data_IF_395618249733
#
_entry.id   IF_395618249733
#
_cell.length_a   1.000
_cell.length_b   1.000
_cell.length_c   1.000
_cell.angle_alpha   90.00
_cell.angle_beta   90.00
_cell.angle_gamma   90.00
#
_symmetry.space_group_name_H-M   'P 1'
#
loop_
_entity.id
_entity.type
_entity.pdbx_description
1 polymer ?
#
# COMPACT_ATOMS: atom_id res chain seq x y z
N UNK A 1 -23.32 -3.80 12.63
CA UNK A 1 -21.74 -2.98 12.59
C UNK A 1 -21.25 -4.59 12.99
N UNK A 2 -20.79 -4.96 11.85
CA UNK A 2 -19.96 -6.61 12.01
C UNK A 2 -18.59 -6.27 12.73
N UNK A 3 -18.46 -7.06 13.89
CA UNK A 3 -17.52 -7.39 15.30
C UNK A 3 -16.34 -8.04 14.16
N UNK A 4 -15.44 -7.29 13.52
CA UNK A 4 -14.10 -7.72 12.83
C UNK A 4 -13.35 -8.86 13.78
N UNK A 5 -13.38 -10.11 13.86
CA UNK A 5 -12.74 -11.01 15.07
C UNK A 5 -11.41 -11.28 14.61
N UNK A 6 -11.14 -11.13 15.71
CA UNK A 6 -9.34 -10.74 16.10
C UNK A 6 -9.14 -12.25 15.57
N UNK A 7 -9.47 -13.16 15.22
CA UNK A 7 -9.24 -14.63 14.74
C UNK A 7 -9.19 -14.71 13.40
N UNK A 8 -9.60 -13.87 12.80
CA UNK A 8 -10.18 -13.78 11.15
C UNK A 8 -8.99 -12.88 10.85
N UNK A 9 -8.56 -11.85 11.53
CA UNK A 9 -7.42 -11.12 10.94
C UNK A 9 -5.96 -11.58 11.35
N UNK A 10 -5.89 -12.44 11.96
CA UNK A 10 -4.69 -13.17 12.23
C UNK A 10 -4.16 -14.46 11.20
N UNK A 11 -5.46 -14.93 10.99
CA UNK A 11 -5.66 -15.81 9.49
C UNK A 11 -5.32 -14.87 8.37
N UNK A 12 -6.38 -13.89 8.39
CA UNK A 12 -5.96 -12.71 6.73
C UNK A 12 -4.36 -12.48 6.66
N UNK A 13 -3.56 -12.40 7.56
CA UNK A 13 -2.32 -11.82 7.78
C UNK A 13 -1.55 -13.28 7.69
N UNK A 14 -1.93 -14.21 8.12
CA UNK A 14 -0.95 -15.44 7.46
C UNK A 14 -0.98 -15.59 6.02
N UNK A 15 -2.27 -15.57 5.91
CA UNK A 15 -2.57 -16.11 3.90
C UNK A 15 -1.62 -14.94 3.12
N UNK A 16 -1.47 -13.64 4.04
CA UNK A 16 -1.02 -12.53 3.36
C UNK A 16 0.69 -12.72 3.51
N UNK A 17 1.05 -13.31 4.32
CA UNK A 17 2.51 -13.31 4.83
C UNK A 17 3.03 -15.11 3.40
N UNK A 18 1.95 -15.62 3.53
CA UNK A 18 2.29 -17.01 2.35
C UNK A 18 2.38 -16.68 0.87
N UNK A 19 2.01 -15.35 0.57
CA UNK A 19 2.51 -15.14 -0.82
C UNK A 19 3.92 -14.65 -0.90
N UNK A 20 4.61 -15.11 -1.90
CA UNK A 20 5.81 -14.69 -2.67
C UNK A 20 5.96 -12.92 -2.33
N UNK A 21 6.98 -12.46 -2.37
CA UNK A 21 6.99 -11.25 -2.69
C UNK A 21 6.95 -10.82 -3.94
N UNK A 22 7.47 -12.15 -5.01
CA UNK A 22 7.85 -11.90 -6.49
C UNK A 22 6.62 -11.86 -6.89
N UNK A 23 5.55 -12.60 -6.28
CA UNK A 23 3.82 -12.56 -6.64
C UNK A 23 2.95 -11.24 -6.95
N UNK A 24 3.91 -10.23 -5.95
CA UNK A 24 2.78 -9.33 -5.79
C UNK A 24 3.36 -8.34 -6.56
N UNK A 25 2.59 -7.32 -7.54
CA UNK A 25 2.55 -6.65 -8.40
C UNK A 25 3.04 -5.64 -7.58
N UNK A 26 4.23 -5.21 -7.40
CA UNK A 26 4.99 -3.99 -6.91
C UNK A 26 5.65 -3.88 -7.82
N UNK A 27 5.48 -3.09 -8.85
CA UNK A 27 6.31 -2.39 -10.23
C UNK A 27 7.25 -1.70 -9.68
N UNK A 28 8.03 -1.82 -9.54
CA UNK A 28 9.30 -1.20 -10.27
C UNK A 28 9.83 0.33 -10.02
N UNK A 29 9.76 0.85 -8.69
CA UNK A 29 9.86 2.24 -8.35
C UNK A 29 10.97 2.75 -7.83
N UNK A 30 12.14 2.59 -8.28
CA UNK A 30 13.12 3.05 -8.06
C UNK A 30 14.20 3.22 -6.39
N UNK A 31 13.17 2.84 -6.09
CA UNK A 31 13.72 2.64 -4.51
C UNK A 31 15.29 1.45 -4.28
N UNK A 32 16.31 1.88 -4.20
CA UNK A 32 17.55 1.22 -3.63
C UNK A 32 16.96 -0.08 -2.70
N UNK A 33 16.52 -1.25 -2.89
CA UNK A 33 16.71 -2.10 -1.63
C UNK A 33 17.24 -2.03 -0.26
N UNK A 34 16.74 -1.85 0.81
CA UNK A 34 16.84 -1.42 1.83
C UNK A 34 17.80 -2.83 2.23
N UNK A 35 19.26 -2.86 2.21
CA UNK A 35 19.82 -3.91 2.58
C UNK A 35 19.29 -5.53 2.83
N UNK A 36 18.75 -6.36 2.36
CA UNK A 36 18.24 -7.83 2.68
C UNK A 36 18.56 -8.10 4.02
N UNK A 37 18.84 -7.46 4.89
CA UNK A 37 19.37 -7.86 6.45
C UNK A 37 18.59 -7.20 7.26
N UNK A 38 17.86 -6.50 7.20
CA UNK A 38 16.92 -5.27 8.19
C UNK A 38 15.95 -5.79 8.25
N UNK A 39 15.19 -6.58 9.35
CA UNK A 39 13.61 -6.61 9.45
C UNK A 39 13.14 -5.61 9.39
N UNK A 40 11.68 -5.58 9.57
CA UNK A 40 11.11 -3.92 9.40
C UNK A 40 10.65 -3.59 11.37
N UNK A 41 10.85 -4.99 11.82
CA UNK A 41 10.76 -4.72 13.58
C UNK A 41 12.86 -4.16 14.24
N UNK A 42 13.59 -4.06 13.24
CA UNK A 42 14.61 -4.25 13.87
C UNK A 42 14.85 -2.76 13.31
N UNK A 43 14.13 -2.03 11.78
CA UNK A 43 14.21 -0.66 11.40
C UNK A 43 13.03 0.20 12.70
N UNK A 44 12.09 -0.26 12.90
CA UNK A 44 11.64 0.34 14.05
C UNK A 44 12.31 0.14 15.81
N UNK A 45 12.91 -0.58 15.75
CA UNK A 45 13.98 -0.75 16.55
C UNK A 45 15.36 0.24 17.04
N UNK A 46 15.69 0.64 15.83
CA UNK A 46 16.89 1.63 15.39
C UNK A 46 16.21 2.87 15.81
N UNK A 47 15.85 3.60 15.68
CA UNK A 47 14.67 4.10 15.75
C UNK A 47 13.92 4.59 17.53
N UNK A 48 13.89 3.41 18.25
CA UNK A 48 13.28 3.68 19.40
C UNK A 48 13.97 4.88 20.21
N UNK A 49 13.11 5.56 21.27
CA UNK A 49 13.89 6.58 21.69
C UNK A 49 14.84 6.14 22.84
N UNK A 50 15.16 4.52 23.25
CA UNK A 50 16.49 4.47 24.06
C UNK A 50 17.53 4.20 23.24
N UNK A 51 17.44 4.38 21.63
CA UNK A 51 18.72 4.10 20.58
C UNK A 51 18.87 5.10 19.63
N UNK A 52 17.72 5.81 19.54
CA UNK A 52 17.75 7.12 18.55
C UNK A 52 18.39 8.34 19.11
N UNK A 53 19.75 8.29 18.20
CA UNK A 53 20.80 9.47 18.31
C UNK A 53 19.84 10.81 17.61
N UNK A 54 20.39 12.08 17.76
CA UNK A 54 19.93 13.34 17.26
C UNK A 54 19.93 13.37 15.77
N UNK A 55 21.23 12.78 15.28
CA UNK A 55 20.95 12.80 14.04
C UNK A 55 20.06 11.61 12.95
N UNK A 56 19.85 10.43 13.60
CA UNK A 56 18.83 9.68 12.90
C UNK A 56 17.61 10.36 13.23
N UNK A 57 17.35 10.68 14.44
CA UNK A 57 16.15 11.42 14.29
C UNK A 57 15.60 12.84 13.08
N UNK A 58 16.81 13.68 12.58
CA UNK A 58 16.89 14.52 12.03
C UNK A 58 16.86 14.16 10.38
N UNK A 59 17.59 12.75 10.18
CA UNK A 59 17.52 12.10 9.19
C UNK A 59 16.09 11.49 9.00
N UNK A 60 15.48 10.78 9.46
CA UNK A 60 14.11 10.25 9.13
C UNK A 60 13.47 11.88 9.37
N UNK A 61 13.19 12.80 10.16
CA UNK A 61 12.26 13.55 9.64
C UNK A 61 12.25 14.25 8.48
N UNK A 62 13.67 14.36 7.96
CA UNK A 62 13.77 15.07 6.51
C UNK A 62 13.57 13.83 5.35
N UNK A 63 13.46 12.54 5.68
CA UNK A 63 13.43 11.34 4.94
C UNK A 63 11.68 11.59 5.03
N UNK A 64 10.94 12.26 5.85
CA UNK A 64 9.34 11.82 5.96
C UNK A 64 9.03 13.01 5.19
N UNK A 65 9.73 14.74 5.66
CA UNK A 65 9.37 15.94 4.79
C UNK A 65 9.24 15.93 3.62
N UNK A 66 10.14 14.67 2.93
CA UNK A 66 10.38 14.52 1.20
C UNK A 66 9.40 13.83 1.08
N UNK A 67 9.25 13.11 1.97
CA UNK A 67 8.37 12.08 1.14
C UNK A 67 6.68 12.49 1.15
N UNK A 68 6.28 13.49 1.99
CA UNK A 68 5.23 14.30 2.18
C UNK A 68 4.87 15.20 0.71
N UNK A 69 5.92 15.52 0.35
CA UNK A 69 6.41 16.54 -0.71
C UNK A 69 6.10 15.74 -1.72
N UNK A 70 6.62 15.12 -2.11
CA UNK A 70 6.43 14.02 -2.86
C UNK A 70 4.85 13.56 -2.89
N UNK A 71 4.28 13.30 -2.09
CA UNK A 71 3.44 12.93 -2.27
C UNK A 71 1.84 14.60 -2.06
N UNK A 72 2.34 15.03 -1.77
CA UNK A 72 1.73 16.75 -2.42
C UNK A 72 1.51 16.73 -3.51
N UNK A 73 3.05 16.70 -4.56
CA UNK A 73 2.99 16.93 -6.01
C UNK A 73 2.34 15.71 -6.94
N UNK A 74 1.75 14.66 -6.51
CA UNK A 74 1.29 13.88 -6.95
C UNK A 74 -0.44 13.92 -6.48
N UNK A 75 -0.78 14.72 -5.39
CA UNK A 75 -2.02 15.32 -5.46
C UNK A 75 -2.16 16.19 -6.48
N UNK A 76 -1.25 17.60 -6.11
CA UNK A 76 -1.23 18.39 -6.89
C UNK A 76 -1.48 18.09 -8.31
N UNK A 77 -1.54 17.38 -8.76
CA UNK A 77 -0.74 16.55 -10.44
C UNK A 77 -2.48 15.99 -10.75
N UNK A 78 -3.41 15.89 -9.79
CA UNK A 78 -4.87 15.35 -9.86
C UNK A 78 -4.86 13.77 -10.37
N UNK A 79 -3.47 12.79 -10.80
CA UNK A 79 -3.51 11.67 -10.53
C UNK A 79 -4.34 10.88 -10.22
N UNK A 80 -4.64 11.18 -8.72
CA UNK A 80 -5.82 10.27 -8.21
C UNK A 80 -7.00 10.38 -8.77
N UNK A 81 -7.48 12.00 -9.17
CA UNK A 81 -8.70 12.05 -10.05
C UNK A 81 -8.44 10.91 -11.56
N UNK A 82 -7.89 10.99 -11.88
CA UNK A 82 -7.76 10.26 -13.56
C UNK A 82 -7.94 8.67 -13.16
N UNK A 83 -7.47 8.05 -11.79
CA UNK A 83 -7.43 7.07 -11.26
C UNK A 83 -8.79 6.54 -11.11
N UNK A 84 -9.38 7.50 -10.31
CA UNK A 84 -10.73 7.68 -10.04
C UNK A 84 -12.11 7.66 -11.37
N UNK A 85 -11.62 8.24 -12.30
CA UNK A 85 -12.38 7.77 -13.57
C UNK A 85 -12.38 6.46 -14.31
N UNK A 86 -11.11 6.31 -14.45
CA UNK A 86 -10.27 5.29 -14.63
C UNK A 86 -11.46 3.93 -14.09
N UNK A 87 -11.44 4.04 -12.82
CA UNK A 87 -12.27 2.70 -11.90
C UNK A 87 -13.71 2.82 -12.43
N UNK A 88 -14.24 4.33 -12.33
CA UNK A 88 -15.75 4.21 -12.80
C UNK A 88 -15.66 4.00 -13.78
N UNK A 89 -15.00 3.63 -15.14
CA UNK A 89 -15.08 3.35 -16.63
C UNK A 89 -15.42 2.15 -16.23
N UNK A 90 -14.45 1.39 -15.50
CA UNK A 90 -14.35 -0.22 -15.37
C UNK A 90 -15.51 -0.77 -14.93
N UNK A 91 -16.43 0.02 -13.49
CA UNK A 91 -17.04 -0.24 -13.11
C UNK A 91 -18.32 -0.26 -13.99
N UNK A 92 -18.41 0.84 -14.74
CA UNK A 92 -19.41 0.54 -15.78
C UNK A 92 -19.64 -0.70 -16.84
N UNK A 93 -18.85 -0.60 -17.34
CA UNK A 93 -18.10 -1.67 -18.07
C UNK A 93 -18.45 -3.62 -17.63
N UNK A 94 -18.05 -3.30 -16.11
CA UNK A 94 -18.37 -4.41 -15.23
C UNK A 94 -19.98 -4.72 -15.29
N UNK A 95 -20.63 -3.85 -14.83
CA UNK A 95 -22.16 -3.80 -14.90
C UNK A 95 -22.80 -4.14 -16.12
N UNK A 96 -22.81 -3.26 -17.10
CA UNK A 96 -23.17 -4.08 -18.74
C UNK A 96 -22.92 -5.08 -19.10
N UNK A 97 -21.66 -6.05 -18.60
CA UNK A 97 -21.40 -6.84 -18.79
C UNK A 97 -22.34 -8.43 -17.67
N UNK A 98 -22.53 -7.60 -16.66
CA UNK A 98 -23.65 -7.93 -16.15
C UNK A 98 -24.73 -8.65 -16.26
N UNK A 99 -25.52 -7.36 -16.62
CA UNK A 99 -26.26 -7.25 -17.39
C UNK A 99 -26.85 -8.01 -18.29
N UNK A 100 -26.01 -8.02 -19.23
CA UNK A 100 -26.11 -9.04 -20.61
C UNK A 100 -26.04 -10.22 -20.44
N UNK A 101 -24.92 -10.85 -18.97
CA UNK A 101 -24.80 -12.26 -19.21
C UNK A 101 -26.36 -12.64 -18.11
N UNK A 102 -27.34 -11.50 -17.40
CA UNK A 102 -28.22 -12.30 -16.80
C UNK A 102 -29.40 -12.63 -17.48
N UNK A 103 -29.34 -11.45 -19.31
CA UNK A 103 -30.31 -11.59 -19.90
C UNK A 103 -30.06 -13.10 -20.61
N UNK A 104 -28.95 -13.54 -20.97
CA UNK A 104 -28.95 -14.56 -21.95
C UNK A 104 -28.91 -16.09 -20.54
N UNK A 105 -29.07 -15.81 -19.43
CA UNK A 105 -29.29 -16.36 -18.41
C UNK A 105 -30.88 -17.25 -18.33
N UNK A 106 -31.62 -15.99 -18.75
CA UNK A 106 -32.98 -16.17 -18.53
C UNK A 106 -33.85 -16.92 -19.48
#
# INVERSE_FOLDING_TARGET
>A
MGSISRSSLANDIALLRSIPASSLPLTSSGQSEPSDSQTPLEVLQAFSPSSATTQSSQDLSKAYIKEMNGIKEVYERKEGEEVGERIDGLRARGEEIQEVLRDVKA
#
